data_IF_214026034096
#
_entry.id   IF_214026034096
#
_cell.length_a   1.000
_cell.length_b   1.000
_cell.length_c   1.000
_cell.angle_alpha   90.00
_cell.angle_beta   90.00
_cell.angle_gamma   90.00
#
_symmetry.space_group_name_H-M   'P 1'
#
loop_
_entity.id
_entity.type
_entity.pdbx_description
1 polymer ?
#
# COMPACT_ATOMS: atom_id res chain seq x y z
N UNK A 1 22.72 12.51 15.84
CA UNK A 1 21.17 12.55 15.54
C UNK A 1 20.48 11.67 15.07
N UNK A 2 20.11 10.14 15.07
CA UNK A 2 19.26 9.84 13.49
C UNK A 2 18.29 10.21 13.43
N UNK A 3 18.22 10.99 12.00
CA UNK A 3 17.23 11.26 11.59
C UNK A 3 16.46 10.07 10.95
N UNK A 4 15.43 9.65 11.82
CA UNK A 4 14.42 8.60 11.41
C UNK A 4 13.84 9.49 9.90
N UNK A 5 14.36 8.96 8.91
CA UNK A 5 13.83 9.66 7.59
C UNK A 5 12.16 8.75 7.94
N UNK A 6 11.17 9.58 8.31
CA UNK A 6 10.15 8.91 7.88
C UNK A 6 9.51 9.71 6.34
N UNK A 7 10.23 8.20 5.88
CA UNK A 7 9.74 8.24 4.39
C UNK A 7 7.79 8.07 4.47
N UNK A 8 7.77 9.52 4.40
CA UNK A 8 6.50 9.94 3.91
C UNK A 8 5.71 8.77 2.79
N UNK A 9 5.29 7.33 3.20
CA UNK A 9 4.95 6.58 2.01
C UNK A 9 3.53 7.10 2.02
N UNK A 10 3.68 8.78 1.12
CA UNK A 10 2.30 9.32 0.32
C UNK A 10 2.03 9.26 -0.80
N UNK A 11 0.77 8.38 -1.17
CA UNK A 11 1.12 7.70 -2.38
C UNK A 11 -0.58 8.84 -2.53
N UNK A 12 -1.21 8.20 -4.10
CA UNK A 12 -2.61 8.93 -4.37
C UNK A 12 -3.69 7.43 -4.98
N UNK A 13 -4.80 7.13 -4.31
CA UNK A 13 -5.41 6.53 -4.55
C UNK A 13 -5.57 6.57 -6.52
N UNK A 14 -5.67 5.64 -6.98
CA UNK A 14 -6.13 5.26 -8.32
C UNK A 14 -7.02 5.57 -8.97
N UNK A 15 -8.08 5.42 -7.60
CA UNK A 15 -9.92 5.25 -8.31
C UNK A 15 -10.07 6.79 -7.67
N UNK A 16 -9.85 7.35 -6.85
CA UNK A 16 -10.51 8.50 -5.50
C UNK A 16 -9.49 9.82 -5.71
N UNK A 17 -8.08 9.40 -6.15
CA UNK A 17 -7.59 10.62 -6.23
C UNK A 17 -6.88 10.98 -4.91
N UNK A 18 -7.17 10.58 -3.86
CA UNK A 18 -7.40 10.69 -1.84
C UNK A 18 -6.04 10.45 -2.20
N UNK A 19 -5.68 10.46 -0.71
CA UNK A 19 -4.40 10.07 -0.21
C UNK A 19 -4.30 8.90 0.24
N UNK A 20 -3.35 8.24 0.19
CA UNK A 20 -3.07 6.55 0.89
C UNK A 20 -1.95 6.88 1.86
N UNK A 21 -2.40 6.48 2.66
CA UNK A 21 -1.90 5.62 4.04
C UNK A 21 -1.05 4.56 4.46
N UNK A 22 0.24 4.68 4.98
CA UNK A 22 0.63 2.90 4.99
C UNK A 22 0.17 2.81 6.06
N UNK A 23 -0.47 0.96 5.69
CA UNK A 23 -1.16 -0.02 6.62
C UNK A 23 -0.06 -0.52 6.87
N UNK A 24 0.43 -1.02 6.32
CA UNK A 24 1.50 -2.08 6.16
C UNK A 24 2.88 -2.13 5.23
N UNK A 25 4.24 -2.44 6.20
CA UNK A 25 5.48 -2.77 4.95
C UNK A 25 6.04 -3.71 5.98
N UNK A 26 6.34 -4.78 5.20
CA UNK A 26 7.16 -5.73 5.19
C UNK A 26 8.43 -5.54 4.12
N UNK A 27 9.15 -5.23 4.94
CA UNK A 27 10.95 -5.28 4.22
C UNK A 27 11.80 -6.63 3.86
N UNK A 28 11.44 -7.30 4.72
CA UNK A 28 11.88 -8.81 4.36
C UNK A 28 11.37 -9.06 3.18
N UNK A 29 9.75 -9.26 2.92
CA UNK A 29 8.80 -9.99 1.91
C UNK A 29 8.87 -8.72 0.01
N UNK A 30 9.43 -7.70 0.89
CA UNK A 30 9.30 -6.42 0.03
C UNK A 30 7.48 -6.25 -0.46
N UNK A 31 7.37 -5.63 0.74
CA UNK A 31 5.59 -5.49 0.27
C UNK A 31 5.33 -4.27 1.10
N UNK A 32 4.38 -3.51 0.24
CA UNK A 32 3.84 -2.75 1.03
C UNK A 32 2.61 -2.43 1.27
N UNK A 33 1.87 -2.08 1.84
CA UNK A 33 0.51 -1.82 1.29
C UNK A 33 0.00 -0.50 1.84
N UNK A 34 -1.01 0.31 1.40
CA UNK A 34 -1.14 1.11 1.31
C UNK A 34 -2.47 1.42 1.03
N UNK A 35 -3.66 2.34 2.32
CA UNK A 35 -5.16 2.35 2.01
C UNK A 35 -5.46 3.54 2.05
N UNK A 36 -6.46 3.48 0.94
CA UNK A 36 -7.07 4.77 0.55
C UNK A 36 -8.13 5.05 1.83
N UNK A 37 -7.56 6.66 2.71
CA UNK A 37 -8.49 7.31 3.32
C UNK A 37 -10.09 7.79 3.14
N UNK A 38 -10.30 7.34 1.90
CA UNK A 38 -11.53 7.83 1.01
C UNK A 38 -12.37 6.74 0.82
N UNK A 39 -12.06 6.22 0.22
CA UNK A 39 -12.50 4.82 -0.87
C UNK A 39 -12.35 3.16 0.26
N UNK A 40 -11.47 3.04 1.28
CA UNK A 40 -10.96 2.56 1.49
C UNK A 40 -10.29 1.08 0.81
N UNK A 41 -9.71 1.48 -0.32
CA UNK A 41 -9.37 0.66 -1.10
C UNK A 41 -7.76 0.12 -1.01
N UNK A 42 -7.29 -0.87 -0.65
CA UNK A 42 -5.71 -0.96 -0.43
C UNK A 42 -5.06 -1.60 -1.68
N UNK A 43 -3.97 -0.84 -1.56
CA UNK A 43 -2.93 -0.79 -2.30
C UNK A 43 -2.06 -1.43 -2.53
N UNK A 44 -1.75 -3.03 -3.03
CA UNK A 44 -0.27 -3.23 -2.27
C UNK A 44 0.13 -3.10 -3.96
N UNK A 45 1.51 -3.29 -2.96
CA UNK A 45 2.86 -3.05 -3.48
C UNK A 45 4.17 -4.06 -3.73
N UNK A 46 4.95 -3.98 -4.73
CA UNK A 46 5.95 -5.24 -4.09
C UNK A 46 7.25 -4.44 -4.80
N UNK A 47 8.26 -4.85 -4.12
CA UNK A 47 9.53 -3.96 -3.87
C UNK A 47 9.99 -5.19 -5.45
N UNK A 48 10.42 -4.74 -6.44
CA UNK A 48 11.64 -5.15 -7.50
C UNK A 48 12.66 -5.31 -7.23
N UNK A 49 13.56 -6.64 -7.92
CA UNK A 49 14.72 -6.69 -7.66
C UNK A 49 15.75 -5.31 -7.89
N UNK A 50 15.25 -4.46 -8.43
CA UNK A 50 15.72 -2.97 -8.61
C UNK A 50 15.81 -1.85 -7.58
N UNK A 51 14.68 -2.39 -6.77
CA UNK A 51 14.17 -1.88 -5.29
C UNK A 51 13.27 -0.62 -5.31
N UNK A 52 12.61 -0.64 -6.55
CA UNK A 52 11.42 0.30 -6.44
C UNK A 52 10.22 -0.48 -6.39
N UNK A 53 9.41 0.18 -5.62
CA UNK A 53 7.89 -0.32 -5.58
C UNK A 53 7.04 -0.40 -6.46
N UNK A 54 6.73 -1.21 -7.11
CA UNK A 54 5.36 -1.56 -7.92
C UNK A 54 4.10 -1.87 -7.63
N UNK A 55 3.35 -0.93 -8.04
CA UNK A 55 2.10 -1.48 -7.62
C UNK A 55 1.29 -2.67 -8.26
N UNK A 56 1.12 -3.86 -7.61
CA UNK A 56 0.79 -4.95 -8.03
C UNK A 56 -0.67 -5.32 -8.21
N UNK A 57 -1.62 -4.67 -7.38
CA UNK A 57 -2.91 -5.05 -6.91
C UNK A 57 -3.22 -3.63 -6.30
N UNK A 58 -4.54 -3.51 -6.36
CA UNK A 58 -5.59 -2.81 -5.73
C UNK A 58 -7.08 -3.37 -5.53
N UNK A 59 -7.47 -3.47 -4.50
CA UNK A 59 -8.78 -4.80 -3.85
C UNK A 59 -9.08 -3.68 -2.24
N UNK A 60 -10.62 -4.20 -2.35
CA UNK A 60 -11.40 -3.85 -1.05
C UNK A 60 -11.15 -4.61 -0.26
N UNK A 61 -11.00 -4.64 0.69
CA UNK A 61 -10.89 -5.28 2.05
C UNK A 61 -12.10 -6.67 1.93
N UNK A 62 -13.18 -6.44 1.84
CA UNK A 62 -14.21 -6.58 1.37
C UNK A 62 -14.56 -7.56 0.55
N UNK A 63 -13.82 -7.89 -0.63
CA UNK A 63 -13.64 -8.53 -1.67
C UNK A 63 -12.72 -9.72 -1.39
N UNK A 64 -11.65 -9.46 -0.70
CA UNK A 64 -10.99 -10.17 0.37
C UNK A 64 -11.27 -11.57 1.41
N UNK A 65 -12.51 -11.08 1.62
CA UNK A 65 -13.00 -12.02 2.83
C UNK A 65 -14.61 -12.57 1.93
N UNK A 66 -15.17 -12.39 0.80
CA UNK A 66 -16.20 -12.79 -0.04
C UNK A 66 -15.44 -14.18 -0.26
N UNK A 67 -14.22 -14.47 -0.65
CA UNK A 67 -13.62 -15.25 -0.80
C UNK A 67 -13.54 -16.76 0.17
N UNK A 68 -14.11 -16.59 0.97
CA UNK A 68 -13.67 -17.41 2.67
C UNK A 68 -15.45 -18.43 2.59
N UNK A 69 -16.06 -18.40 1.91
CA UNK A 69 -17.26 -19.00 1.13
C UNK A 69 -17.30 -20.53 0.99
#
# INVERSE_FOLDING_TARGET
MSGKDRKTYTGKCVDCGSLLELYEIDFKKGRKIMQCTRCGLFHFYKKDFFGKWKLVKVSRVSDLWKNSK
#
